data_IF_760868234630
#
_entry.id   IF_760868234630
#
_cell.length_a   1.000
_cell.length_b   1.000
_cell.length_c   1.000
_cell.angle_alpha   90.00
_cell.angle_beta   90.00
_cell.angle_gamma   90.00
#
_symmetry.space_group_name_H-M   'P 1'
#
loop_
_entity.id
_entity.type
_entity.pdbx_description
1 polymer ?
#
# COMPACT_ATOMS: atom_id res chain seq x y z
N UNK A 1 -25.04 12.25 -0.79
CA UNK A 1 -24.41 13.67 0.16
C UNK A 1 -23.17 13.17 0.65
N UNK A 2 -22.24 13.52 -0.76
CA UNK A 2 -20.61 12.55 -0.93
C UNK A 2 -19.32 13.75 -0.69
N UNK A 3 -19.88 15.03 -1.31
CA UNK A 3 -18.89 15.94 -1.58
C UNK A 3 -18.58 16.31 0.37
N UNK A 4 -19.37 16.29 1.42
CA UNK A 4 -18.92 16.84 2.58
C UNK A 4 -17.94 16.59 3.39
N UNK A 5 -17.44 15.08 2.83
CA UNK A 5 -16.00 14.30 3.43
C UNK A 5 -14.81 15.66 3.30
N UNK A 6 -14.70 16.01 1.87
CA UNK A 6 -13.67 17.29 1.99
C UNK A 6 -13.76 18.46 2.37
N UNK A 7 -15.14 19.30 2.94
CA UNK A 7 -15.41 20.02 3.29
C UNK A 7 -15.40 20.66 4.23
N UNK A 8 -14.68 22.03 4.87
CA UNK A 8 -15.38 22.32 6.33
C UNK A 8 -16.24 23.32 5.94
N UNK A 9 -17.67 22.71 6.67
CA UNK A 9 -18.65 23.69 6.34
C UNK A 9 -18.94 24.36 7.24
N UNK A 10 -17.82 25.14 8.71
CA UNK A 10 -17.84 25.79 9.27
C UNK A 10 -16.88 26.94 8.68
N UNK A 11 -16.22 26.42 8.11
CA UNK A 11 -15.35 27.64 7.60
C UNK A 11 -15.57 28.15 5.58
N UNK A 12 -16.69 27.17 5.52
CA UNK A 12 -16.99 27.07 4.08
C UNK A 12 -15.95 27.16 3.11
N UNK A 13 -15.00 25.96 3.37
CA UNK A 13 -13.81 25.56 2.86
C UNK A 13 -13.60 24.53 2.03
N UNK A 14 -12.69 23.98 1.35
CA UNK A 14 -12.64 22.98 0.74
C UNK A 14 -11.64 22.63 0.50
N UNK A 15 -10.54 21.65 1.05
CA UNK A 15 -9.40 21.12 0.73
C UNK A 15 -9.00 20.45 0.00
N UNK A 16 -8.66 21.15 -1.18
CA UNK A 16 -7.73 20.80 -2.96
C UNK A 16 -7.10 19.79 -2.42
N UNK A 17 -6.12 19.46 -1.25
CA UNK A 17 -5.27 18.47 -0.45
C UNK A 17 -5.74 16.71 -0.65
N UNK A 18 -7.13 16.97 -0.50
CA UNK A 18 -7.97 15.70 -0.30
C UNK A 18 -8.48 15.50 -1.74
N UNK A 19 -8.60 16.79 -2.89
CA UNK A 19 -9.15 16.02 -4.00
C UNK A 19 -7.84 15.82 -5.17
N UNK A 20 -7.87 14.34 -5.60
CA UNK A 20 -6.91 14.31 -6.39
C UNK A 20 -7.98 13.93 -8.25
N UNK A 21 -7.50 14.47 -9.04
CA UNK A 21 -7.65 14.31 -10.20
C UNK A 21 -6.65 13.69 -10.75
N UNK A 22 -7.38 12.20 -11.33
CA UNK A 22 -6.34 11.54 -11.69
C UNK A 22 -7.58 11.11 -13.48
N UNK A 23 -6.69 10.88 -14.26
CA UNK A 23 -6.46 10.94 -15.69
C UNK A 23 -5.87 9.62 -16.59
N UNK A 24 -6.36 8.94 -16.84
CA UNK A 24 -6.00 7.84 -17.93
C UNK A 24 -6.86 8.11 -19.39
N UNK A 25 -5.39 7.51 -20.27
CA UNK A 25 -5.96 7.56 -21.59
C UNK A 25 -6.20 6.52 -22.24
N UNK A 26 -7.37 6.51 -23.04
CA UNK A 26 -7.90 5.42 -23.96
C UNK A 26 -9.13 5.23 -23.55
N UNK A 27 -10.19 6.16 -22.38
CA UNK A 27 -11.35 6.36 -22.32
C UNK A 27 -12.20 7.56 -22.98
N UNK A 28 -13.51 7.86 -23.24
CA UNK A 28 -14.16 9.19 -23.29
C UNK A 28 -14.19 10.23 -22.19
N UNK A 29 -14.90 11.40 -22.78
CA UNK A 29 -15.03 11.64 -21.48
C UNK A 29 -16.47 11.35 -19.96
N UNK A 30 -17.35 10.52 -21.29
CA UNK A 30 -18.57 10.10 -19.91
C UNK A 30 -18.04 8.59 -18.93
N UNK A 31 -16.72 8.02 -19.65
CA UNK A 31 -16.25 7.18 -18.75
C UNK A 31 -15.62 7.25 -17.37
N UNK A 32 -15.87 8.45 -16.88
CA UNK A 32 -14.99 9.92 -16.19
C UNK A 32 -16.06 9.36 -14.77
N UNK A 33 -15.68 9.05 -13.67
CA UNK A 33 -16.22 8.47 -12.12
C UNK A 33 -15.75 9.13 -11.30
N UNK A 34 -16.48 9.33 -10.04
CA UNK A 34 -15.90 9.59 -8.89
C UNK A 34 -15.35 8.36 -8.00
N UNK A 35 -14.50 8.55 -7.22
CA UNK A 35 -13.89 7.38 -6.68
C UNK A 35 -13.69 8.28 -5.20
N UNK A 36 -14.92 6.93 -4.40
CA UNK A 36 -14.57 7.35 -2.45
C UNK A 36 -13.67 6.80 -2.35
N UNK A 37 -12.56 7.54 -2.25
CA UNK A 37 -10.89 7.10 -1.52
C UNK A 37 -10.08 7.43 -2.55
N UNK A 38 -8.73 6.39 -2.55
CA UNK A 38 -7.73 6.92 -3.21
C UNK A 38 -7.26 6.05 -4.80
N UNK A 39 -7.21 6.32 -5.41
CA UNK A 39 -6.25 6.09 -6.84
C UNK A 39 -4.67 6.04 -6.58
N UNK A 40 -4.75 4.07 -6.75
CA UNK A 40 -3.21 4.29 -6.70
C UNK A 40 -2.54 3.19 -8.01
N UNK A 41 -1.86 4.34 -8.82
CA UNK A 41 -1.23 3.34 -9.73
C UNK A 41 -0.26 2.29 -9.94
N UNK A 42 -0.46 1.60 -8.92
CA UNK A 42 0.37 0.16 -9.11
C UNK A 42 -0.46 -1.53 -8.92
N UNK A 43 0.56 -2.35 -9.57
CA UNK A 43 0.32 -3.27 -9.63
C UNK A 43 0.20 -4.44 -8.40
N UNK A 44 -0.50 -5.22 -8.37
CA UNK A 44 -0.49 -6.46 -7.09
C UNK A 44 0.78 -7.02 -7.02
N UNK A 45 1.95 -7.27 -6.46
CA UNK A 45 3.53 -7.68 -6.37
C UNK A 45 3.04 -8.96 -6.51
N UNK A 46 2.34 -9.45 -7.35
CA UNK A 46 1.84 -11.40 -7.06
C UNK A 46 0.78 -11.45 -8.00
N UNK A 47 0.79 -12.30 -9.49
CA UNK A 47 -0.38 -12.52 -9.51
C UNK A 47 -1.69 -13.34 -9.73
N UNK A 48 -1.33 -14.01 -8.54
CA UNK A 48 -2.51 -15.17 -8.15
C UNK A 48 -3.33 -14.14 -6.69
N UNK A 49 -2.87 -12.81 -6.67
CA UNK A 49 -3.59 -11.95 -6.05
C UNK A 49 -4.67 -12.15 -6.01
N UNK A 50 -5.67 -11.74 -5.30
CA UNK A 50 -7.21 -11.38 -5.45
C UNK A 50 -7.35 -10.31 -6.44
N UNK A 51 -8.06 -10.80 -7.49
CA UNK A 51 -8.50 -9.06 -8.39
C UNK A 51 -9.18 -7.99 -6.86
N UNK A 52 -9.99 -8.46 -6.43
CA UNK A 52 -11.13 -7.84 -5.30
C UNK A 52 -10.40 -8.39 -3.44
N UNK A 53 -10.25 -7.69 -2.89
CA UNK A 53 -10.26 -7.80 -1.53
C UNK A 53 -11.18 -6.53 -1.06
N UNK A 54 -12.30 -7.55 -0.40
CA UNK A 54 -13.00 -6.93 0.40
C UNK A 54 -13.07 -7.10 2.08
N UNK A 55 -13.70 -5.59 2.58
CA UNK A 55 -13.05 -5.74 4.06
C UNK A 55 -11.46 -5.63 4.07
N UNK A 56 -11.06 -4.96 3.54
CA UNK A 56 -9.43 -4.71 3.43
C UNK A 56 -9.15 -4.10 5.19
N UNK A 57 -8.15 -4.39 5.39
CA UNK A 57 -7.11 -3.70 6.36
C UNK A 57 -5.89 -3.52 6.06
N UNK A 58 -5.38 -2.15 5.91
CA UNK A 58 -4.55 -1.93 5.14
C UNK A 58 -3.41 -1.75 6.27
N UNK A 59 -2.04 -2.28 5.86
CA UNK A 59 -0.81 -1.51 6.61
C UNK A 59 -0.09 -0.95 5.56
N UNK A 60 0.28 0.51 5.90
CA UNK A 60 1.12 1.42 4.81
C UNK A 60 2.05 1.41 5.67
N UNK A 61 3.29 0.88 4.90
CA UNK A 61 4.71 0.72 5.50
C UNK A 61 5.50 1.83 4.72
N UNK A 62 6.64 2.76 5.79
CA UNK A 62 7.21 3.54 4.76
C UNK A 62 8.38 2.92 4.81
N UNK A 63 9.03 1.54 4.71
CA UNK A 63 10.17 0.88 5.01
C UNK A 63 10.26 -0.60 3.92
N UNK A 64 10.86 -0.50 3.16
CA UNK A 64 10.52 -1.97 2.06
C UNK A 64 10.98 -3.25 2.79
N UNK A 65 9.73 -4.20 2.38
CA UNK A 65 9.77 -5.38 2.85
C UNK A 65 11.18 -6.18 2.43
N UNK A 66 12.00 -5.86 3.47
CA UNK A 66 13.26 -6.91 3.15
C UNK A 66 14.10 -7.30 4.23
N UNK A 67 14.57 -8.21 4.42
CA UNK A 67 15.57 -8.70 5.24
C UNK A 67 16.61 -7.53 5.43
N UNK A 68 16.38 -7.06 6.67
CA UNK A 68 16.80 -6.17 7.11
C UNK A 68 18.50 -5.70 7.37
N UNK A 69 18.60 -5.03 6.83
CA UNK A 69 20.07 -4.66 6.18
C UNK A 69 20.94 -4.37 7.23
N UNK A 70 22.13 -4.89 7.33
CA UNK A 70 23.16 -4.41 8.10
C UNK A 70 23.25 -2.51 8.08
N UNK A 71 23.52 -1.82 8.99
CA UNK A 71 23.84 -0.60 9.11
C UNK A 71 25.22 -0.13 9.04
N UNK A 72 25.74 -1.39 9.05
CA UNK A 72 27.62 -1.37 9.46
C UNK A 72 28.15 -2.34 7.85
N UNK A 73 29.03 -1.80 7.58
CA UNK A 73 30.14 -2.75 6.87
C UNK A 73 30.35 -3.66 7.17
N UNK A 74 29.92 -4.96 7.16
CA UNK A 74 30.08 -6.24 7.78
C UNK A 74 30.70 -6.83 6.25
N UNK A 75 31.62 -7.60 6.11
CA UNK A 75 31.94 -8.94 5.30
C UNK A 75 31.11 -10.18 5.34
N UNK A 76 30.33 -10.49 4.82
CA UNK A 76 29.30 -11.13 5.32
C UNK A 76 30.06 -12.38 4.76
N UNK A 77 30.76 -13.84 4.97
CA UNK A 77 31.41 -14.32 4.61
C UNK A 77 30.34 -15.52 4.37
N UNK A 78 29.58 -15.77 3.37
CA UNK A 78 28.67 -16.72 3.13
C UNK A 78 29.37 -18.30 2.77
N UNK A 79 29.08 -18.74 4.03
CA UNK A 79 29.86 -20.14 3.99
C UNK A 79 28.41 -21.61 4.01
N UNK A 80 27.15 -20.79 3.62
CA UNK A 80 26.25 -21.45 3.13
C UNK A 80 24.75 -20.80 2.98
N UNK A 81 23.83 -20.89 1.97
CA UNK A 81 22.96 -20.83 1.36
C UNK A 81 21.59 -20.54 1.99
N UNK A 82 22.12 -22.10 3.16
CA UNK A 82 20.72 -22.13 3.87
C UNK A 82 20.31 -21.29 5.03
N UNK A 83 21.31 -20.51 5.68
CA UNK A 83 20.92 -19.31 6.83
C UNK A 83 20.41 -18.33 6.62
N UNK A 84 20.55 -18.10 5.35
CA UNK A 84 19.82 -16.63 4.58
C UNK A 84 18.31 -16.43 4.39
N UNK A 85 17.64 -16.39 5.42
CA UNK A 85 16.55 -15.04 5.39
C UNK A 85 14.91 -15.52 5.66
N UNK A 86 14.79 -16.48 5.51
CA UNK A 86 13.32 -16.92 5.19
C UNK A 86 12.59 -17.11 7.09
N UNK A 87 13.19 -17.13 7.72
CA UNK A 87 12.21 -17.25 9.27
C UNK A 87 11.88 -15.76 9.66
N UNK A 88 12.95 -14.53 9.38
CA UNK A 88 12.46 -13.07 9.36
C UNK A 88 11.29 -13.13 8.55
N UNK A 89 10.81 -13.06 7.52
CA UNK A 89 10.11 -12.75 6.98
C UNK A 89 8.40 -13.53 7.13
N UNK A 90 9.11 -14.55 7.39
CA UNK A 90 7.55 -15.48 8.59
C UNK A 90 7.23 -14.82 9.53
N UNK A 91 7.72 -14.16 10.70
CA UNK A 91 7.84 -13.63 11.68
C UNK A 91 6.86 -12.58 11.17
N UNK A 92 7.93 -11.20 10.44
CA UNK A 92 7.02 -10.31 9.84
C UNK A 92 5.00 -10.64 9.20
N UNK A 93 5.23 -11.80 8.70
CA UNK A 93 4.01 -12.04 8.32
C UNK A 93 3.11 -12.66 9.28
N UNK A 94 3.66 -12.89 10.50
CA UNK A 94 2.74 -13.01 11.44
C UNK A 94 2.43 -12.13 12.04
N UNK A 95 3.06 -11.15 12.16
CA UNK A 95 3.07 -9.56 12.84
C UNK A 95 1.86 -9.19 12.15
N UNK A 96 1.70 -8.85 10.52
CA UNK A 96 0.98 -8.87 9.97
C UNK A 96 -0.55 -9.05 10.59
N UNK A 97 -0.73 -10.40 10.29
CA UNK A 97 -1.82 -11.42 10.60
C UNK A 97 -2.15 -11.13 11.93
N UNK A 98 -1.24 -10.93 12.71
CA UNK A 98 -1.80 -10.48 14.76
C UNK A 98 -2.60 -9.31 14.15
N UNK A 99 -2.29 -8.30 13.85
CA UNK A 99 -3.04 -7.09 13.02
C UNK A 99 -3.86 -7.01 12.59
N UNK A 100 -4.65 -8.32 12.16
CA UNK A 100 -5.60 -8.82 10.95
C UNK A 100 -5.00 -7.81 9.76
N UNK A 101 -4.38 -7.23 9.51
CA UNK A 101 -4.03 -6.68 8.34
C UNK A 101 -4.24 -7.82 6.79
N UNK A 102 -4.42 -7.59 6.04
CA UNK A 102 -5.17 -8.65 4.94
C UNK A 102 -4.32 -8.12 3.43
N UNK A 103 -4.03 -6.43 3.43
CA UNK A 103 -3.18 -6.21 2.02
C UNK A 103 -2.30 -5.11 2.76
N UNK A 104 -1.13 -4.82 2.47
CA UNK A 104 0.47 -4.11 2.47
C UNK A 104 0.63 -3.50 1.45
N UNK A 105 0.63 -2.05 1.51
CA UNK A 105 1.13 -1.48 0.95
C UNK A 105 2.97 -0.73 1.35
N UNK A 106 3.67 -0.71 0.70
CA UNK A 106 5.45 -0.84 0.69
C UNK A 106 5.84 0.66 0.26
N UNK A 107 6.48 1.70 0.84
CA UNK A 107 6.84 2.29 -0.46
C UNK A 107 7.77 2.02 -1.26
#
# INVERSE_FOLDING_TARGET
MHFLSVADLERKDVDFDLIKVDGEIGGSLGDSLLVQGVIVDKDFSYPQTPFEIRDATLAILTCAFESPKPKTKYHLDIFGIEEFKKDKFAEMIKQFKGMRANLVICQ
#
